data_IF_715433015610
#
_entry.id   IF_715433015610
#
_cell.length_a   1.000
_cell.length_b   1.000
_cell.length_c   1.000
_cell.angle_alpha   90.00
_cell.angle_beta   90.00
_cell.angle_gamma   90.00
#
_symmetry.space_group_name_H-M   'P 1'
#
loop_
_entity.id
_entity.type
_entity.pdbx_description
1 polymer ?
#
# COMPACT_ATOMS: atom_id res chain seq x y z
N UNK A 1 -37.56 20.47 -9.77
CA UNK A 1 -37.06 19.49 -9.44
C UNK A 1 -37.04 17.81 -10.30
N UNK A 2 -37.90 17.98 -11.20
CA UNK A 2 -37.99 16.80 -12.59
C UNK A 2 -37.03 16.99 -13.52
N UNK A 3 -36.73 18.65 -13.81
CA UNK A 3 -35.29 18.86 -14.59
C UNK A 3 -33.92 18.46 -14.34
N UNK A 4 -33.70 18.45 -12.77
CA UNK A 4 -32.58 18.21 -12.21
C UNK A 4 -32.13 16.90 -12.11
N UNK A 5 -33.52 16.21 -11.51
CA UNK A 5 -33.08 14.62 -12.38
C UNK A 5 -33.15 14.13 -13.21
N UNK A 6 -33.38 14.88 -14.66
CA UNK A 6 -33.13 14.63 -16.01
C UNK A 6 -31.78 15.00 -16.20
N UNK A 7 -31.63 15.89 -15.91
CA UNK A 7 -29.98 16.52 -15.59
C UNK A 7 -28.91 15.57 -15.28
N UNK A 8 -29.09 15.08 -14.17
CA UNK A 8 -28.64 13.52 -13.65
C UNK A 8 -28.99 12.45 -14.41
N UNK A 9 -29.81 12.49 -14.90
CA UNK A 9 -29.80 10.91 -15.45
C UNK A 9 -29.38 11.12 -17.21
N UNK A 10 -29.16 12.19 -17.77
CA UNK A 10 -28.65 12.83 -19.20
C UNK A 10 -27.03 12.35 -19.19
N UNK A 11 -26.42 12.30 -17.74
CA UNK A 11 -25.00 12.27 -17.84
C UNK A 11 -23.81 10.93 -17.54
N UNK A 12 -24.91 9.61 -17.86
CA UNK A 12 -24.60 8.77 -17.42
C UNK A 12 -24.32 7.84 -18.47
N UNK A 13 -23.88 8.21 -19.84
CA UNK A 13 -23.37 7.67 -20.95
C UNK A 13 -21.94 6.11 -20.65
N UNK A 14 -22.66 5.04 -20.70
CA UNK A 14 -21.71 4.02 -20.04
C UNK A 14 -20.42 3.77 -20.84
N UNK A 15 -20.46 4.59 -22.17
CA UNK A 15 -19.58 4.22 -23.23
C UNK A 15 -18.47 5.10 -23.16
N UNK A 16 -18.75 6.40 -22.72
CA UNK A 16 -17.64 7.33 -23.05
C UNK A 16 -16.32 6.94 -22.10
N UNK A 17 -15.49 7.58 -23.26
CA UNK A 17 -14.12 6.53 -22.81
C UNK A 17 -13.78 8.00 -21.92
N UNK A 18 -12.64 8.04 -20.85
CA UNK A 18 -12.74 8.69 -19.51
C UNK A 18 -11.48 9.73 -20.09
N UNK A 19 -11.34 10.12 -21.37
CA UNK A 19 -10.46 10.51 -22.00
C UNK A 19 -11.18 11.80 -22.34
N UNK A 20 -12.39 11.72 -22.06
CA UNK A 20 -13.24 13.36 -22.48
C UNK A 20 -13.97 13.36 -20.98
N UNK A 21 -13.83 12.92 -20.14
CA UNK A 21 -13.88 13.06 -18.70
C UNK A 21 -13.29 14.17 -17.65
N UNK A 22 -11.95 13.85 -18.04
CA UNK A 22 -10.71 14.55 -17.82
C UNK A 22 -10.85 16.27 -18.12
N UNK A 23 -11.69 16.27 -19.49
CA UNK A 23 -12.11 17.52 -19.83
C UNK A 23 -12.78 18.36 -19.12
N UNK A 24 -13.73 17.68 -18.79
CA UNK A 24 -14.81 18.28 -17.92
C UNK A 24 -14.45 18.71 -16.30
N UNK A 25 -13.76 17.95 -15.38
CA UNK A 25 -13.01 18.26 -14.40
C UNK A 25 -12.52 19.50 -14.58
N UNK A 26 -12.51 20.53 -14.70
CA UNK A 26 -12.08 22.03 -14.66
C UNK A 26 -11.22 22.12 -13.48
N UNK A 27 -9.65 21.67 -13.22
CA UNK A 27 -8.84 22.07 -12.44
C UNK A 27 -9.11 21.60 -10.76
N UNK A 28 -10.29 21.27 -10.34
CA UNK A 28 -10.49 20.25 -9.22
C UNK A 28 -10.86 18.68 -9.05
N UNK A 29 -10.08 17.76 -9.23
CA UNK A 29 -10.23 16.31 -9.04
C UNK A 29 -9.21 16.34 -7.66
N UNK A 30 -10.15 15.67 -6.57
CA UNK A 30 -9.57 15.46 -5.20
C UNK A 30 -8.37 14.66 -5.30
N UNK A 31 -8.59 13.43 -5.91
CA UNK A 31 -7.16 12.26 -6.25
C UNK A 31 -6.29 12.69 -6.85
N UNK A 32 -6.00 14.01 -8.07
CA UNK A 32 -5.21 14.30 -8.82
C UNK A 32 -3.82 13.58 -8.80
N UNK A 33 -3.43 14.31 -7.44
CA UNK A 33 -1.87 13.49 -7.12
C UNK A 33 -1.42 12.17 -7.60
N UNK A 34 -3.05 11.34 -6.82
CA UNK A 34 -2.78 9.40 -6.36
C UNK A 34 -2.61 9.40 -8.07
N UNK A 35 -3.60 9.68 -8.54
CA UNK A 35 -4.17 9.57 -10.24
C UNK A 35 -2.58 9.57 -10.92
N UNK A 36 -1.90 10.74 -10.73
CA UNK A 36 -1.02 10.80 -11.44
C UNK A 36 0.24 10.09 -10.86
N UNK A 37 0.51 9.50 -9.82
CA UNK A 37 1.22 8.87 -9.60
C UNK A 37 0.95 7.22 -9.83
N UNK A 38 -0.16 6.41 -10.10
CA UNK A 38 -0.24 5.55 -11.04
C UNK A 38 -0.53 5.51 -12.22
N UNK A 39 -0.51 6.90 -12.85
CA UNK A 39 0.35 7.06 -14.43
C UNK A 39 1.33 6.57 -14.56
N UNK A 40 2.39 6.81 -13.25
CA UNK A 40 3.65 6.49 -13.25
C UNK A 40 4.10 4.95 -13.45
N UNK A 41 2.95 4.45 -12.83
CA UNK A 41 2.91 2.99 -12.17
C UNK A 41 2.37 2.64 -13.50
N UNK A 42 1.85 2.68 -14.49
CA UNK A 42 1.89 2.20 -15.52
C UNK A 42 0.23 1.58 -15.56
N UNK A 43 -0.54 1.72 -14.30
CA UNK A 43 -1.88 1.33 -13.99
C UNK A 43 -3.01 2.30 -14.42
N UNK A 44 -2.94 3.82 -14.35
CA UNK A 44 -4.14 4.50 -14.93
C UNK A 44 -3.57 4.89 -16.32
N UNK A 45 -4.54 4.93 -17.31
CA UNK A 45 -4.09 5.65 -18.38
C UNK A 45 -4.10 7.20 -18.40
N UNK A 46 -3.59 7.63 -19.44
CA UNK A 46 -3.84 9.32 -19.62
C UNK A 46 -4.23 9.60 -20.93
N UNK A 47 -4.70 8.61 -22.02
CA UNK A 47 -5.22 8.59 -23.31
C UNK A 47 -5.21 7.08 -23.64
N UNK A 48 -6.01 6.31 -24.58
CA UNK A 48 -6.22 5.83 -25.44
C UNK A 48 -4.76 5.71 -26.33
N UNK A 49 -3.73 5.50 -26.21
CA UNK A 49 -2.76 5.09 -26.64
C UNK A 49 -1.90 4.05 -26.48
N UNK A 50 -1.41 3.64 -27.92
CA UNK A 50 -0.40 2.61 -27.66
C UNK A 50 1.21 2.71 -26.79
N UNK A 51 1.52 3.64 -26.65
CA UNK A 51 2.80 4.00 -25.84
C UNK A 51 2.28 3.90 -24.57
N UNK A 52 1.15 3.91 -24.04
CA UNK A 52 0.58 3.75 -22.58
C UNK A 52 0.69 1.93 -22.35
N UNK A 53 0.25 1.22 -23.36
CA UNK A 53 0.18 0.16 -23.25
C UNK A 53 0.94 -0.97 -23.25
N UNK A 54 2.10 -0.28 -24.29
CA UNK A 54 3.73 -0.64 -24.30
C UNK A 54 4.32 -0.67 -22.58
N UNK A 55 4.13 0.31 -22.04
CA UNK A 55 4.60 0.59 -21.11
C UNK A 55 4.13 0.09 -20.02
N UNK A 56 3.22 -0.45 -19.84
CA UNK A 56 2.29 -0.95 -18.50
C UNK A 56 2.96 -2.61 -18.53
N UNK A 57 3.03 -3.06 -20.34
CA UNK A 57 3.02 -4.55 -20.45
C UNK A 57 4.44 -4.55 -20.26
N UNK A 58 5.31 -3.89 -21.12
CA UNK A 58 6.92 -3.66 -20.44
C UNK A 58 6.99 -3.84 -18.93
N UNK A 59 6.61 -3.27 -18.18
CA UNK A 59 6.57 -3.55 -16.70
C UNK A 59 6.55 -4.64 -16.06
N UNK A 60 4.89 -5.08 -16.67
CA UNK A 60 4.77 -6.40 -16.11
C UNK A 60 5.48 -7.43 -16.65
N UNK A 61 6.17 -7.31 -18.18
CA UNK A 61 6.94 -8.32 -18.74
C UNK A 61 8.58 -8.42 -17.99
N UNK A 62 8.79 -7.38 -17.29
CA UNK A 62 10.39 -7.03 -16.51
C UNK A 62 10.03 -8.06 -15.33
N UNK A 63 8.86 -8.01 -14.84
CA UNK A 63 8.23 -8.53 -13.62
C UNK A 63 8.17 -9.61 -13.60
N UNK A 64 7.79 -10.16 -14.61
CA UNK A 64 7.98 -11.89 -14.68
C UNK A 64 9.28 -12.62 -14.76
N UNK A 65 10.18 -11.77 -15.95
CA UNK A 65 11.34 -12.05 -16.08
C UNK A 65 12.37 -12.18 -14.99
N UNK A 66 11.99 -11.36 -14.08
CA UNK A 66 12.63 -11.19 -12.67
C UNK A 66 12.31 -12.37 -12.12
N UNK A 67 10.69 -12.90 -12.01
CA UNK A 67 10.77 -13.84 -11.10
C UNK A 67 10.99 -15.18 -11.83
N UNK A 68 11.35 -15.52 -12.97
CA UNK A 68 11.76 -16.31 -13.88
C UNK A 68 13.74 -16.44 -13.06
N UNK A 69 13.90 -15.42 -13.04
CA UNK A 69 15.19 -15.15 -12.51
C UNK A 69 15.58 -15.95 -11.41
N UNK A 70 14.20 -15.31 -10.42
CA UNK A 70 14.57 -15.41 -8.81
C UNK A 70 14.36 -16.89 -8.59
N UNK A 71 13.31 -17.72 -9.13
CA UNK A 71 13.43 -19.19 -9.18
C UNK A 71 14.39 -19.50 -9.91
N UNK A 72 15.23 -19.74 -10.80
CA UNK A 72 16.04 -20.44 -11.42
C UNK A 72 17.05 -20.30 -10.34
N UNK A 73 17.32 -18.90 -9.61
CA UNK A 73 18.88 -18.36 -8.54
C UNK A 73 17.99 -19.53 -7.32
N UNK A 74 16.94 -19.78 -7.00
CA UNK A 74 16.68 -20.71 -5.73
C UNK A 74 16.94 -22.44 -5.77
N UNK A 75 16.66 -22.72 -7.69
CA UNK A 75 16.66 -24.22 -7.90
C UNK A 75 18.49 -24.09 -7.74
N UNK A 76 19.10 -23.26 -8.00
CA UNK A 76 20.88 -23.22 -8.12
C UNK A 76 21.47 -23.00 -6.86
N UNK A 77 20.51 -22.08 -6.06
CA UNK A 77 21.52 -22.32 -4.44
C UNK A 77 21.59 -23.67 -4.00
N UNK A 78 23.05 -23.70 -3.75
CA UNK A 78 23.58 -24.69 -2.86
C UNK A 78 23.86 -24.57 -1.66
N UNK A 79 22.26 -24.13 -1.12
CA UNK A 79 21.77 -24.43 0.67
C UNK A 79 22.45 -22.89 1.57
N UNK A 80 22.52 -22.04 0.48
CA UNK A 80 22.33 -20.55 0.93
C UNK A 80 20.87 -20.24 1.51
N UNK A 81 20.52 -20.75 2.80
CA UNK A 81 19.11 -20.54 3.25
C UNK A 81 18.88 -18.95 3.37
N UNK A 82 19.63 -17.54 3.94
CA UNK A 82 19.76 -16.43 4.28
C UNK A 82 19.29 -15.99 2.90
N UNK A 83 20.12 -16.21 1.36
CA UNK A 83 20.31 -15.89 0.37
C UNK A 83 18.71 -16.35 -0.54
N UNK A 84 18.25 -17.79 -0.17
CA UNK A 84 17.15 -18.29 -0.96
C UNK A 84 16.20 -17.19 -0.31
N UNK A 85 15.90 -17.13 1.42
CA UNK A 85 14.79 -16.47 2.35
C UNK A 85 14.54 -15.01 1.42
N UNK A 86 16.08 -14.02 1.69
CA UNK A 86 15.68 -12.75 0.90
C UNK A 86 15.40 -12.63 -0.66
N UNK A 87 15.63 -13.90 -1.06
CA UNK A 87 15.15 -13.79 -2.78
C UNK A 87 13.66 -14.21 -3.09
N UNK A 88 12.80 -14.96 -2.05
CA UNK A 88 11.56 -15.57 -1.80
C UNK A 88 10.66 -14.30 -1.26
N UNK A 89 10.89 -13.92 -0.42
CA UNK A 89 10.48 -12.65 0.25
C UNK A 89 10.10 -11.36 -0.76
N UNK A 90 11.70 -11.16 -1.88
CA UNK A 90 11.35 -10.53 -2.69
C UNK A 90 10.44 -10.46 -3.92
N UNK A 91 10.54 -11.95 -4.13
CA UNK A 91 9.97 -12.85 -4.95
C UNK A 91 7.96 -12.32 -4.76
N UNK A 92 8.05 -12.68 -3.41
CA UNK A 92 6.39 -12.68 -2.71
C UNK A 92 5.54 -11.31 -2.94
N UNK A 93 7.05 -10.32 -2.75
CA UNK A 93 6.32 -8.65 -3.29
C UNK A 93 6.04 -8.70 -4.59
N UNK A 94 6.83 -8.69 -5.69
CA UNK A 94 6.68 -8.84 -6.95
C UNK A 94 5.39 -9.53 -7.38
N UNK A 95 5.15 -10.45 -6.86
CA UNK A 95 3.70 -11.10 -7.07
C UNK A 95 2.74 -10.63 -6.99
N UNK A 96 2.59 -9.94 -5.50
CA UNK A 96 1.85 -9.48 -4.84
C UNK A 96 1.34 -8.19 -5.32
N UNK A 97 2.61 -7.14 -6.04
CA UNK A 97 2.25 -6.15 -7.17
C UNK A 97 1.27 -6.25 -8.56
N UNK A 98 2.27 -7.56 -9.25
CA UNK A 98 1.28 -8.31 -10.29
C UNK A 98 0.07 -8.39 -9.98
N UNK A 99 -0.37 -9.21 -8.50
CA UNK A 99 -1.71 -9.75 -8.32
C UNK A 99 -3.05 -8.30 -8.11
N UNK A 100 -2.06 -7.49 -7.60
CA UNK A 100 -2.67 -6.13 -7.14
C UNK A 100 -3.14 -5.10 -8.77
N UNK A 101 -2.24 -5.22 -9.48
CA UNK A 101 -2.41 -4.71 -11.27
C UNK A 101 -3.42 -5.43 -12.00
N UNK A 102 -3.43 -6.91 -11.49
CA UNK A 102 -4.06 -8.25 -12.63
C UNK A 102 -5.59 -7.51 -12.31
N UNK A 103 -5.81 -7.28 -10.42
CA UNK A 103 -7.03 -6.48 -9.86
C UNK A 103 -7.90 -5.74 -10.43
N UNK A 104 -6.66 -4.54 -10.47
CA UNK A 104 -6.70 -3.73 -10.96
C UNK A 104 -7.50 -3.09 -12.32
N UNK A 105 -7.08 -3.70 -13.55
CA UNK A 105 -7.40 -4.19 -14.59
C UNK A 105 -8.68 -4.59 -14.95
N UNK A 106 -9.26 -5.75 -14.15
CA UNK A 106 -10.23 -6.49 -13.74
C UNK A 106 -11.50 -5.33 -13.39
N UNK A 107 -10.79 -4.70 -12.31
CA UNK A 107 -12.04 -3.74 -11.65
C UNK A 107 -12.03 -2.14 -12.16
N UNK A 108 -11.25 -1.95 -13.17
CA UNK A 108 -10.80 -0.95 -13.84
C UNK A 108 -12.16 0.35 -13.36
N UNK A 109 -13.29 0.29 -13.87
CA UNK A 109 -14.43 1.12 -14.34
C UNK A 109 -15.20 1.13 -12.87
N UNK A 110 -14.93 0.01 -12.14
CA UNK A 110 -14.96 0.95 -10.44
C UNK A 110 -14.41 1.23 -9.92
N UNK A 111 -13.27 2.03 -10.20
CA UNK A 111 -12.12 2.80 -9.50
C UNK A 111 -12.59 4.08 -10.21
N UNK A 112 -12.95 4.14 -11.35
CA UNK A 112 -13.51 5.42 -12.05
C UNK A 112 -14.22 6.23 -11.56
N UNK A 113 -15.40 5.01 -11.33
CA UNK A 113 -16.62 5.52 -10.60
C UNK A 113 -16.17 5.90 -9.02
N UNK A 114 -15.25 5.27 -8.16
CA UNK A 114 -14.88 6.63 -7.24
C UNK A 114 -14.26 7.26 -7.26
N UNK A 115 -13.94 7.67 -8.12
CA UNK A 115 -12.76 8.72 -7.67
C UNK A 115 -13.93 9.77 -7.97
N UNK A 116 -14.80 9.86 -9.31
CA UNK A 116 -16.23 10.65 -9.32
C UNK A 116 -17.37 10.98 -8.57
N UNK A 117 -17.58 9.81 -7.98
CA UNK A 117 -18.37 9.81 -6.66
C UNK A 117 -17.83 10.56 -5.77
N UNK A 118 -16.37 10.65 -5.35
CA UNK A 118 -15.90 11.36 -4.28
C UNK A 118 -15.71 12.64 -4.87
N UNK A 119 -15.36 13.15 -5.80
CA UNK A 119 -15.29 14.23 -6.57
C UNK A 119 -16.81 15.20 -6.17
N UNK A 120 -17.69 14.54 -6.96
CA UNK A 120 -19.25 15.15 -6.66
C UNK A 120 -19.49 15.14 -5.22
N UNK A 121 -18.72 14.33 -4.29
CA UNK A 121 -19.50 14.66 -2.70
C UNK A 121 -18.62 15.81 -2.48
N UNK A 122 -17.31 16.02 -3.00
CA UNK A 122 -16.35 17.17 -1.95
C UNK A 122 -16.73 18.56 -3.04
N UNK A 123 -17.58 18.67 -3.97
CA UNK A 123 -18.11 19.52 -5.34
C UNK A 123 -18.35 21.12 -4.11
N UNK A 124 -19.47 20.78 -3.69
CA UNK A 124 -19.77 22.01 -2.61
C UNK A 124 -19.48 22.71 -1.70
N UNK A 125 -18.18 21.77 -1.08
CA UNK A 125 -17.53 21.85 0.29
C UNK A 125 -16.45 21.96 -0.20
N UNK A 126 -15.28 22.40 -1.50
CA UNK A 126 -14.27 21.86 -1.89
C UNK A 126 -13.09 22.74 -1.02
N UNK A 127 -13.41 24.00 -0.70
CA UNK A 127 -13.05 25.15 0.18
C UNK A 127 -12.52 25.14 1.68
N UNK A 128 -13.64 23.29 2.26
CA UNK A 128 -13.64 23.35 3.56
C UNK A 128 -12.21 23.32 4.60
N UNK A 129 -11.89 23.50 5.66
CA UNK A 129 -10.25 23.40 6.28
C UNK A 129 -10.24 21.94 6.39
N UNK A 130 -11.22 21.40 6.58
CA UNK A 130 -11.38 19.61 7.00
C UNK A 130 -10.64 19.19 5.42
N UNK A 131 -11.52 19.34 4.40
CA UNK A 131 -11.02 18.35 3.20
C UNK A 131 -9.60 18.89 2.07
N UNK A 132 -9.56 19.96 2.50
CA UNK A 132 -8.02 20.85 2.66
C UNK A 132 -7.14 20.02 3.20
N UNK A 133 -6.80 19.84 4.34
CA UNK A 133 -6.28 19.03 5.46
C UNK A 133 -6.16 17.63 4.83
N UNK A 134 -7.16 16.78 4.74
CA UNK A 134 -7.10 15.98 3.81
C UNK A 134 -6.27 15.39 3.13
N UNK A 135 -6.44 16.27 1.80
CA UNK A 135 -5.85 16.47 0.81
C UNK A 135 -4.62 16.89 0.63
N UNK A 136 -3.70 17.28 1.41
CA UNK A 136 -2.38 17.58 1.93
C UNK A 136 -1.77 16.82 2.39
N UNK A 137 -2.93 15.80 3.87
CA UNK A 137 -1.92 14.82 4.28
C UNK A 137 -2.23 13.57 3.33
N UNK A 138 -2.76 13.44 2.51
CA UNK A 138 -3.13 12.34 1.50
C UNK A 138 -1.94 12.55 0.66
N UNK A 139 -1.55 13.56 0.24
CA UNK A 139 -1.13 13.89 -0.62
C UNK A 139 1.08 13.81 -0.25
N UNK A 140 1.00 14.18 1.22
CA UNK A 140 2.35 14.61 1.75
C UNK A 140 2.54 12.73 2.33
N UNK A 141 1.55 12.09 2.51
CA UNK A 141 1.83 10.55 2.73
C UNK A 141 2.17 10.06 1.82
N UNK A 142 1.68 9.96 0.61
CA UNK A 142 2.00 9.05 -0.43
C UNK A 142 3.54 10.23 -1.06
N UNK A 143 3.68 11.20 -1.16
CA UNK A 143 4.93 11.63 -1.69
C UNK A 143 6.08 11.46 -0.38
N UNK A 144 5.73 10.89 0.74
CA UNK A 144 6.78 10.85 2.22
C UNK A 144 7.38 9.57 1.90
N UNK A 145 6.57 8.81 1.95
CA UNK A 145 6.50 7.50 1.71
C UNK A 145 7.16 6.69 0.79
N UNK A 146 6.87 7.18 -0.67
CA UNK A 146 7.20 7.17 -1.43
C UNK A 146 8.77 7.27 -1.85
N UNK A 147 9.31 9.13 -1.22
CA UNK A 147 10.79 9.21 -1.21
C UNK A 147 11.54 8.55 -0.31
N UNK A 148 10.95 7.98 0.71
CA UNK A 148 11.55 6.95 1.65
C UNK A 148 12.07 5.99 1.18
N UNK A 149 11.27 5.06 0.06
CA UNK A 149 11.26 4.04 0.27
C UNK A 149 12.28 4.14 -1.53
N UNK A 150 12.48 5.09 -2.12
CA UNK A 150 13.49 5.59 -3.22
C UNK A 150 14.60 5.39 -2.87
N UNK A 151 14.82 6.68 -1.53
CA UNK A 151 16.09 6.62 -0.82
C UNK A 151 16.98 5.24 -0.62
N UNK A 152 16.01 4.47 0.09
CA UNK A 152 16.68 3.75 0.62
C UNK A 152 16.70 2.88 -0.56
N UNK A 153 16.39 2.77 -1.76
CA UNK A 153 16.82 1.62 -3.00
C UNK A 153 17.85 2.74 -3.29
N UNK A 154 18.04 3.80 -3.80
CA UNK A 154 19.18 4.20 -4.40
C UNK A 154 20.06 3.97 -3.47
N UNK A 155 19.85 4.35 -2.19
CA UNK A 155 21.23 3.78 -1.20
C UNK A 155 21.99 2.50 -1.36
N UNK A 156 20.88 1.49 -1.50
CA UNK A 156 20.71 -0.15 -1.96
C UNK A 156 21.56 -0.21 -3.25
N UNK A 157 21.37 0.17 -4.13
CA UNK A 157 21.71 0.01 -6.00
C UNK A 157 23.09 -0.11 -5.93
N UNK A 158 24.17 0.75 -5.29
CA UNK A 158 25.35 0.90 -5.63
C UNK A 158 25.79 -0.12 -4.32
N UNK A 159 25.72 -0.68 -3.72
CA UNK A 159 26.30 -1.16 -2.70
C UNK A 159 26.87 -3.20 -2.95
N UNK A 160 25.98 -3.39 -3.85
CA UNK A 160 26.63 -4.69 -4.40
C UNK A 160 28.10 -4.25 -5.49
N UNK A 161 27.90 -3.77 -6.03
CA UNK A 161 29.23 -2.69 -6.76
C UNK A 161 30.28 -2.21 -6.05
N UNK A 162 30.03 -1.92 -5.06
CA UNK A 162 31.11 -1.28 -3.97
C UNK A 162 31.46 -2.30 -2.64
N UNK A 163 30.94 -3.18 -2.56
CA UNK A 163 31.09 -4.24 -1.42
C UNK A 163 31.61 -5.90 -2.39
N UNK A 164 31.94 -5.53 -3.65
CA UNK A 164 32.39 -6.85 -4.51
C UNK A 164 33.38 -6.26 -5.00
N UNK A 165 34.71 -7.08 -4.44
CA UNK A 165 36.11 -6.84 -4.56
C UNK A 165 36.21 -7.70 -6.22
N UNK A 166 36.81 -9.08 -6.04
CA UNK A 166 36.94 -9.71 -7.04
C UNK A 166 35.77 -10.80 -7.51
N UNK A 167 34.95 -10.68 -6.98
CA UNK A 167 33.82 -11.46 -7.32
C UNK A 167 32.18 -10.04 -7.37
N UNK A 168 31.79 -10.55 -8.47
CA UNK A 168 30.51 -9.04 -8.73
C UNK A 168 29.91 -10.49 -8.21
N UNK A 169 28.78 -8.99 -7.82
CA UNK A 169 27.68 -9.38 -6.97
C UNK A 169 26.11 -9.01 -7.61
N UNK A 170 25.32 -9.22 -7.67
CA UNK A 170 24.10 -8.62 -8.54
C UNK A 170 23.28 -7.90 -7.07
N UNK A 171 22.00 -7.24 -7.34
CA UNK A 171 21.61 -6.37 -6.22
C UNK A 171 20.55 -6.84 -5.68
N UNK A 172 19.95 -8.24 -5.53
CA UNK A 172 18.93 -8.78 -4.88
C UNK A 172 18.91 -10.02 -5.31
N UNK A 173 18.73 -10.34 -6.22
CA UNK A 173 18.77 -12.24 -6.11
C UNK A 173 20.40 -12.35 -7.04
N UNK A 174 20.83 -13.26 -6.76
CA UNK A 174 21.89 -13.86 -6.40
C UNK A 174 22.19 -14.83 -7.20
N UNK A 175 22.62 -15.84 -8.18
CA UNK A 175 22.81 -16.80 -8.72
C UNK A 175 24.02 -17.33 -8.37
N UNK A 176 23.83 -18.27 -7.91
CA UNK A 176 24.93 -19.48 -7.44
C UNK A 176 26.05 -20.20 -8.42
N UNK A 177 27.07 -20.04 -8.44
CA UNK A 177 28.00 -21.35 -9.53
C UNK A 177 28.53 -20.43 -10.85
N UNK A 178 27.83 -19.23 -10.93
CA UNK A 178 27.91 -18.31 -12.14
C UNK A 178 29.46 -17.07 -12.01
N UNK A 179 30.37 -17.59 -12.82
CA UNK A 179 31.30 -16.61 -12.58
C UNK A 179 31.24 -15.69 -13.98
N UNK A 180 30.82 -14.50 -13.47
CA UNK A 180 30.31 -13.15 -14.39
C UNK A 180 31.62 -12.52 -14.95
N UNK A 181 32.65 -13.08 -15.03
CA UNK A 181 33.77 -12.54 -15.65
C UNK A 181 34.15 -13.05 -16.92
N UNK A 182 33.35 -14.19 -17.22
CA UNK A 182 33.07 -14.58 -19.15
C UNK A 182 31.78 -14.23 -19.45
N UNK A 183 30.89 -13.56 -18.64
CA UNK A 183 30.00 -13.16 -19.30
C UNK A 183 29.25 -11.25 -18.78
N UNK A 184 30.04 -10.57 -19.05
CA UNK A 184 29.74 -9.31 -19.02
C UNK A 184 28.63 -8.83 -19.04
N UNK A 185 27.98 -9.30 -20.50
CA UNK A 185 26.49 -8.75 -20.98
C UNK A 185 25.49 -9.00 -20.26
N UNK A 186 25.67 -10.62 -19.91
CA UNK A 186 24.49 -11.18 -19.47
C UNK A 186 24.61 -10.49 -17.93
N UNK A 187 25.67 -10.16 -17.08
CA UNK A 187 25.67 -9.53 -15.85
C UNK A 187 24.83 -8.08 -16.04
N UNK A 188 25.54 -7.39 -16.77
CA UNK A 188 24.95 -6.01 -16.97
C UNK A 188 23.66 -5.99 -17.45
N UNK A 189 22.85 -6.63 -17.93
CA UNK A 189 21.02 -7.25 -18.49
C UNK A 189 20.69 -7.81 -17.02
N UNK A 190 21.08 -8.52 -16.56
CA UNK A 190 20.25 -8.92 -14.94
C UNK A 190 20.62 -7.79 -14.25
N UNK A 191 21.73 -7.04 -13.87
CA UNK A 191 21.37 -5.85 -13.04
C UNK A 191 20.75 -4.90 -13.86
N UNK A 192 20.63 -4.37 -14.80
CA UNK A 192 19.65 -3.44 -15.56
C UNK A 192 18.09 -4.00 -15.33
N UNK A 193 17.62 -5.50 -15.53
CA UNK A 193 16.21 -5.87 -15.03
C UNK A 193 15.93 -5.76 -13.46
N UNK A 194 16.92 -6.37 -12.76
CA UNK A 194 16.60 -5.74 -11.24
C UNK A 194 16.63 -4.66 -11.11
N UNK A 195 17.45 -3.75 -10.99
CA UNK A 195 17.28 -2.07 -11.20
C UNK A 195 15.88 -1.95 -11.50
N UNK A 196 15.41 -2.20 -13.14
CA UNK A 196 14.34 -1.66 -13.43
C UNK A 196 12.89 -2.03 -12.67
N UNK A 197 13.10 -3.28 -12.12
CA UNK A 197 11.96 -3.95 -11.33
C UNK A 197 11.74 -3.17 -10.53
N UNK A 198 13.07 -2.95 -9.28
CA UNK A 198 13.11 -2.27 -7.89
C UNK A 198 12.29 -0.92 -8.38
N UNK A 199 12.73 -0.06 -9.74
CA UNK A 199 12.23 1.24 -9.44
C UNK A 199 10.90 1.15 -10.38
N UNK A 200 10.21 0.57 -10.71
CA UNK A 200 8.89 0.16 -11.72
C UNK A 200 7.81 -0.29 -10.98
N UNK A 201 8.14 -1.43 -9.74
CA UNK A 201 7.09 -2.00 -9.03
C UNK A 201 6.64 -1.06 -7.98
N UNK A 202 7.75 -0.83 -7.06
CA UNK A 202 7.48 0.12 -5.88
C UNK A 202 6.13 1.17 -6.85
N UNK A 203 5.69 2.29 -7.59
CA UNK A 203 4.99 2.71 -7.55
C UNK A 203 3.46 2.15 -7.57
N UNK A 204 3.64 0.69 -8.15
CA UNK A 204 2.63 -0.02 -8.07
C UNK A 204 1.92 -0.58 -7.28
N UNK A 205 3.04 -0.96 -6.17
CA UNK A 205 2.65 -1.60 -5.11
C UNK A 205 2.08 -0.95 -4.26
N UNK A 206 2.53 0.75 -3.91
CA UNK A 206 2.02 1.76 -3.09
C UNK A 206 0.79 2.38 -3.24
N UNK A 207 1.55 2.94 -5.07
CA UNK A 207 -0.12 3.64 -5.73
C UNK A 207 -1.10 3.42 -5.19
N UNK A 208 -1.75 1.69 -5.35
CA UNK A 208 -2.78 1.24 -5.04
C UNK A 208 -3.23 1.46 -3.38
N UNK A 209 -2.54 1.15 -2.37
CA UNK A 209 -2.49 1.30 -0.83
C UNK A 209 -2.55 2.87 -0.63
N UNK A 210 -1.80 3.74 -1.01
CA UNK A 210 -1.79 5.48 -0.85
C UNK A 210 -3.50 5.79 -1.52
N UNK A 211 -3.72 5.35 -2.63
CA UNK A 211 -5.03 5.39 -3.09
C UNK A 211 -6.07 4.82 -2.33
N UNK A 212 -6.20 4.09 -1.72
CA UNK A 212 -7.07 3.37 -0.60
C UNK A 212 -7.33 4.54 0.31
N UNK A 213 -6.03 4.83 0.79
CA UNK A 213 -5.67 5.41 2.45
C UNK A 213 -6.41 7.00 2.01
N UNK A 214 -6.00 7.62 0.85
CA UNK A 214 -6.50 8.93 0.61
C UNK A 214 -7.96 8.93 0.55
N UNK A 215 -8.43 7.88 -0.15
CA UNK A 215 -10.01 8.05 -0.23
C UNK A 215 -10.38 7.59 1.32
N UNK A 216 -10.15 7.21 2.37
CA UNK A 216 -10.34 7.10 3.41
C UNK A 216 -10.31 8.00 4.74
N UNK A 217 -9.36 8.92 4.34
CA UNK A 217 -8.92 10.43 4.32
C UNK A 217 -9.93 11.44 4.60
N UNK A 218 -10.71 11.32 3.48
CA UNK A 218 -11.48 12.00 2.07
C UNK A 218 -12.98 11.60 2.77
N UNK A 219 -13.09 10.22 3.26
CA UNK A 219 -14.52 10.07 4.19
C UNK A 219 -14.49 10.54 5.12
N UNK A 220 -13.67 10.23 5.82
CA UNK A 220 -13.09 10.99 7.27
C UNK A 220 -13.61 12.41 7.65
N UNK A 221 -13.20 13.31 6.45
CA UNK A 221 -13.31 14.65 6.63
C UNK A 221 -14.81 14.95 6.29
N UNK A 222 -15.03 13.83 5.27
CA UNK A 222 -17.15 14.21 4.89
C UNK A 222 -17.72 14.17 5.95
N UNK A 223 -17.35 12.58 7.14
CA UNK A 223 -17.85 12.25 8.04
C UNK A 223 -18.02 13.72 9.47
N UNK A 224 -16.67 14.05 9.43
CA UNK A 224 -16.27 15.71 10.22
C UNK A 224 -17.25 16.47 10.02
N UNK A 225 -17.26 16.62 8.96
CA UNK A 225 -18.47 17.96 7.75
C UNK A 225 -19.73 17.84 8.44
N UNK A 226 -20.38 16.44 8.22
CA UNK A 226 -21.71 15.72 8.56
C UNK A 226 -21.89 16.34 9.94
N UNK A 227 -20.69 15.60 10.84
CA UNK A 227 -21.31 15.78 12.11
C UNK A 227 -21.03 17.78 12.74
N UNK A 228 -20.23 18.18 11.75
CA UNK A 228 -20.36 20.07 12.41
C UNK A 228 -22.17 20.54 12.12
N UNK A 229 -22.15 20.32 10.42
CA UNK A 229 -23.37 20.29 10.50
C UNK A 229 -24.73 19.86 11.41
N UNK A 230 -24.26 18.35 11.16
CA UNK A 230 -25.49 17.88 12.39
C UNK A 230 -25.64 18.99 13.44
N UNK A 231 -24.76 19.30 14.24
CA UNK A 231 -24.29 19.81 15.66
C UNK A 231 -25.22 21.22 15.43
N UNK A 232 -24.71 21.82 14.01
CA UNK A 232 -25.08 23.38 14.04
C UNK A 232 -26.40 23.16 14.05
N UNK A 233 -27.41 21.46 13.68
CA UNK A 233 -29.10 21.79 13.89
C UNK A 233 -29.73 22.12 15.06
N UNK A 234 -28.47 21.34 16.06
CA UNK A 234 -29.44 21.49 17.36
C UNK A 234 -29.63 22.72 18.20
N UNK A 235 -27.91 23.86 17.42
CA UNK A 235 -28.14 25.13 18.42
C UNK A 235 -29.39 26.14 17.68
N UNK A 236 -29.47 25.66 15.86
CA UNK A 236 -30.91 26.25 15.35
C UNK A 236 -32.39 26.18 16.09
N UNK A 237 -32.20 24.77 16.55
CA UNK A 237 -33.87 24.13 17.22
C UNK A 237 -34.01 24.68 18.41
N UNK A 238 -32.80 25.23 18.98
CA UNK A 238 -33.07 25.83 20.59
C UNK A 238 -33.84 27.57 20.52
N UNK A 239 -32.88 27.82 19.27
CA UNK A 239 -33.50 29.20 18.74
C UNK A 239 -34.81 29.15 18.56
N UNK A 240 -35.32 28.20 17.98
CA UNK A 240 -36.51 28.23 17.18
C UNK A 240 -37.75 28.10 18.08
N UNK A 241 -37.91 27.25 19.70
CA UNK A 241 -38.49 27.50 20.35
C UNK A 241 -38.98 28.51 21.02
N UNK A 242 -38.09 29.27 20.89
CA UNK A 242 -38.26 31.15 21.74
C UNK A 242 -39.46 32.15 20.76
N UNK A 243 -39.24 31.32 19.14
CA UNK A 243 -39.93 32.51 18.37
C UNK A 243 -41.47 31.91 17.68
N UNK A 244 -42.23 32.83 17.99
CA UNK A 244 -43.77 33.24 17.93
C UNK A 244 -44.02 33.03 16.43
N UNK A 245 -45.01 32.61 15.23
CA UNK A 245 -45.93 33.09 14.79
C UNK A 245 -44.96 32.48 12.50
N UNK A 246 -45.26 33.11 11.81
CA UNK A 246 -44.79 32.87 10.50
C UNK A 246 -43.40 32.70 10.49
N UNK A 247 -42.35 33.32 11.02
CA UNK A 247 -40.97 33.12 10.90
C UNK A 247 -40.88 31.67 11.57
N UNK A 248 -41.60 30.89 12.97
CA UNK A 248 -41.08 29.49 13.33
C UNK A 248 -40.93 28.63 12.44
N UNK A 249 -42.92 29.17 11.53
CA UNK A 249 -42.59 27.59 10.80
C UNK A 249 -41.60 28.08 9.38
N UNK A 250 -41.25 28.85 8.72
CA UNK A 250 -40.08 29.18 7.85
C UNK A 250 -38.85 28.90 8.27
N UNK A 251 -38.21 28.74 9.67
CA UNK A 251 -36.69 28.32 10.21
C UNK A 251 -37.33 26.71 10.27
N UNK A 252 -38.63 26.30 10.57
CA UNK A 252 -38.37 24.74 10.90
C UNK A 252 -38.48 24.25 9.34
N UNK A 253 -38.96 24.61 8.17
CA UNK A 253 -38.61 24.11 6.97
C UNK A 253 -37.29 23.95 6.89
N UNK A 254 -36.83 25.37 7.27
CA UNK A 254 -35.23 24.95 6.56
C UNK A 254 -34.54 24.19 7.64
N UNK A 255 -35.17 23.92 9.17
CA UNK A 255 -34.23 22.69 9.83
C UNK A 255 -34.67 21.71 8.94
N UNK A 256 -35.37 21.57 8.92
CA UNK A 256 -35.89 19.96 8.19
C UNK A 256 -35.18 19.69 6.48
N UNK A 257 -35.45 20.75 5.60
CA UNK A 257 -34.41 20.48 4.43
C UNK A 257 -33.10 19.85 4.71
N UNK A 258 -32.48 21.28 5.62
CA UNK A 258 -30.93 20.60 6.21
C UNK A 258 -30.76 19.21 6.88
N UNK A 259 -31.70 18.85 7.54
CA UNK A 259 -31.56 17.67 7.81
C UNK A 259 -31.65 16.45 6.87
N UNK A 260 -32.69 16.67 5.90
CA UNK A 260 -32.74 15.67 4.80
C UNK A 260 -31.31 15.93 3.77
N UNK A 261 -30.96 16.66 3.63
CA UNK A 261 -29.71 16.90 3.37
C UNK A 261 -28.50 16.35 4.08
N UNK A 262 -28.46 15.85 5.45
CA UNK A 262 -27.11 15.61 6.32
C UNK A 262 -27.64 13.83 6.11
N UNK A 263 -29.15 13.38 5.86
CA UNK A 263 -29.18 12.27 5.76
C UNK A 263 -28.69 11.77 4.49
N UNK A 264 -29.50 12.35 3.46
CA UNK A 264 -28.59 12.18 1.49
C UNK A 264 -27.32 11.74 1.48
N UNK A 265 -26.25 13.28 2.41
CA UNK A 265 -24.90 12.85 2.34
C UNK A 265 -24.37 11.97 3.42
N UNK A 266 -25.07 11.77 4.15
CA UNK A 266 -24.85 10.40 4.91
C UNK A 266 -24.65 8.92 4.13
N UNK A 267 -25.72 9.50 3.48
CA UNK A 267 -26.24 7.92 2.47
C UNK A 267 -25.13 7.70 1.50
N UNK A 268 -24.84 8.89 1.03
CA UNK A 268 -23.86 9.19 -0.15
C UNK A 268 -22.41 8.24 0.59
N UNK A 269 -21.90 8.71 1.62
CA UNK A 269 -20.67 8.42 2.19
C UNK A 269 -20.71 7.08 2.06
N UNK A 270 -21.75 6.56 3.13
CA UNK A 270 -22.35 4.30 3.35
C UNK A 270 -22.04 3.98 2.42
N UNK A 271 -22.66 4.91 0.88
CA UNK A 271 -22.85 4.09 -0.68
C UNK A 271 -21.04 3.62 -0.91
N UNK A 272 -20.57 4.95 -0.84
CA UNK A 272 -19.22 5.63 -1.71
C UNK A 272 -18.12 3.98 -0.74
N UNK A 273 -18.31 4.18 0.68
CA UNK A 273 -17.92 3.14 1.69
C UNK A 273 -17.95 1.83 0.74
N UNK A 274 -18.95 1.02 0.75
CA UNK A 274 -19.39 -0.15 0.04
C UNK A 274 -18.61 -0.33 -1.32
N UNK A 275 -18.78 0.92 -2.07
CA UNK A 275 -18.64 0.71 -3.57
C UNK A 275 -16.48 0.57 -3.07
N UNK A 276 -16.00 1.07 -1.82
CA UNK A 276 -14.65 1.46 -2.23
C UNK A 276 -14.24 0.16 -1.60
N UNK A 277 -15.09 -0.55 -0.38
CA UNK A 277 -14.47 -1.91 0.34
C UNK A 277 -14.34 -2.89 -0.90
N UNK A 278 -15.82 -3.05 -2.06
CA UNK A 278 -15.89 -4.38 -2.86
C UNK A 278 -14.96 -3.91 -3.92
N UNK A 279 -14.30 -2.83 -4.21
CA UNK A 279 -13.25 -2.61 -5.42
C UNK A 279 -11.88 -3.23 -4.24
N UNK A 280 -11.54 -2.81 -3.23
CA UNK A 280 -9.92 -2.68 -2.31
C UNK A 280 -10.08 -3.66 -1.55
N UNK A 281 -10.53 -4.66 -0.95
CA UNK A 281 -10.82 -5.31 0.13
C UNK A 281 -9.77 -6.97 -0.79
N UNK A 282 -9.87 -7.27 -1.28
CA UNK A 282 -9.05 -7.96 -2.24
C UNK A 282 -7.97 -7.93 -2.28
N UNK A 283 -7.40 -6.45 -2.66
CA UNK A 283 -6.38 -6.25 -2.69
C UNK A 283 -5.53 -6.01 -1.30
N UNK A 284 -6.25 -5.21 -0.31
CA UNK A 284 -5.67 -4.86 1.20
C UNK A 284 -5.26 -6.45 1.56
N UNK A 285 -6.38 -7.20 1.35
CA UNK A 285 -6.09 -9.09 2.01
C UNK A 285 -4.94 -9.16 1.29
N UNK A 286 -4.50 -9.52 0.19
CA UNK A 286 -3.30 -10.05 -0.23
C UNK A 286 -2.05 -8.81 -0.23
N UNK A 287 -1.76 -7.57 0.50
CA UNK A 287 -1.09 -7.38 0.93
C UNK A 287 -0.71 -7.27 2.11
N UNK A 288 -1.77 -7.28 3.35
CA UNK A 288 -1.76 -7.54 4.42
C UNK A 288 -1.16 -9.09 4.83
N UNK A 289 -1.58 -10.32 3.80
CA UNK A 289 -1.06 -11.45 3.96
C UNK A 289 0.29 -11.30 3.59
N UNK A 290 0.55 -10.82 2.12
CA UNK A 290 2.17 -10.84 1.71
C UNK A 290 2.80 -10.17 2.67
N UNK A 291 2.48 -9.25 3.31
CA UNK A 291 3.46 -8.54 4.32
C UNK A 291 3.49 -9.05 5.65
N UNK A 292 2.75 -10.11 6.18
CA UNK A 292 2.63 -10.53 7.14
C UNK A 292 3.91 -12.04 7.03
N UNK A 293 3.70 -12.70 5.94
CA UNK A 293 4.56 -13.55 5.33
C UNK A 293 5.87 -13.27 5.36
N UNK A 294 6.50 -11.89 4.81
CA UNK A 294 7.71 -11.80 4.99
C UNK A 294 8.21 -11.24 6.21
N UNK A 295 7.47 -10.22 6.86
CA UNK A 295 7.70 -10.16 8.42
C UNK A 295 7.96 -11.49 9.24
N UNK A 296 7.37 -12.70 9.05
CA UNK A 296 7.92 -13.75 9.76
C UNK A 296 8.72 -14.50 9.21
N UNK A 297 8.76 -14.48 8.08
CA UNK A 297 10.33 -14.87 7.66
C UNK A 297 11.26 -13.86 7.85
N UNK A 298 11.33 -12.82 7.45
CA UNK A 298 12.49 -11.48 8.38
C UNK A 298 12.78 -12.35 10.17
N UNK A 299 11.81 -12.60 10.51
CA UNK A 299 11.60 -12.25 11.73
C UNK A 299 12.60 -14.01 12.52
N UNK A 300 11.92 -14.85 11.51
CA UNK A 300 12.94 -16.38 11.65
C UNK A 300 14.15 -16.39 11.68
N UNK A 301 14.81 -15.45 10.45
CA UNK A 301 16.10 -15.66 10.02
C UNK A 301 16.79 -14.96 10.66
N UNK A 302 16.34 -13.70 11.67
CA UNK A 302 16.76 -13.15 13.12
C UNK A 302 17.05 -14.28 13.98
N UNK A 303 16.54 -14.73 14.15
CA UNK A 303 15.96 -15.66 15.57
C UNK A 303 17.36 -16.84 14.76
N UNK A 304 17.45 -17.69 14.05
CA UNK A 304 18.50 -18.24 13.32
C UNK A 304 19.53 -18.08 13.22
N UNK A 305 20.07 -16.59 13.26
CA UNK A 305 21.13 -16.27 12.80
C UNK A 305 21.88 -15.78 14.54
N UNK A 306 20.97 -15.76 15.68
CA UNK A 306 21.05 -15.61 16.77
C UNK A 306 21.46 -16.89 17.88
N UNK A 307 21.06 -18.25 17.14
CA UNK A 307 21.29 -19.60 17.62
C UNK A 307 22.73 -19.74 17.05
N UNK A 308 23.09 -19.18 15.61
CA UNK A 308 23.97 -19.79 15.21
C UNK A 308 25.74 -19.32 15.72
N UNK A 309 25.24 -17.63 16.10
CA UNK A 309 26.07 -17.03 17.14
C UNK A 309 26.66 -18.15 18.49
N UNK A 310 25.19 -18.09 19.35
CA UNK A 310 25.06 -19.35 20.57
C UNK A 310 26.13 -20.67 20.08
N UNK A 311 26.13 -21.42 19.04
CA UNK A 311 27.06 -22.52 18.77
C UNK A 311 28.20 -22.08 17.99
N UNK A 312 28.37 -20.85 17.70
CA UNK A 312 29.62 -20.60 17.60
C UNK A 312 30.49 -20.12 18.79
N UNK A 313 30.05 -19.64 20.05
CA UNK A 313 30.63 -19.45 20.91
C UNK A 313 30.83 -20.38 21.85
N UNK A 314 29.82 -21.56 21.79
CA UNK A 314 29.79 -22.76 22.24
C UNK A 314 31.31 -23.37 21.46
N UNK A 315 31.08 -23.62 20.46
CA UNK A 315 32.26 -24.60 19.31
C UNK A 315 33.51 -23.92 19.51
N UNK A 316 33.89 -22.35 20.25
CA UNK A 316 35.16 -21.92 20.08
C UNK A 316 35.72 -22.98 20.90
N UNK A 317 37.55 -22.40 21.29
CA UNK A 317 38.26 -23.14 21.46
C UNK A 317 38.50 -22.69 23.06
N UNK A 318 37.71 -22.64 24.14
CA UNK A 318 37.61 -22.15 24.67
C UNK A 318 37.93 -22.84 26.09
N UNK A 319 38.11 -24.09 25.93
CA UNK A 319 38.42 -24.99 27.06
C UNK A 319 39.95 -25.13 26.40
N UNK A 320 40.56 -24.19 27.95
CA UNK A 320 42.13 -24.08 27.68
C UNK A 320 42.06 -22.66 27.72
N UNK A 321 41.33 -21.96 26.67
CA UNK A 321 41.59 -20.14 27.43
C UNK A 321 41.37 -20.29 28.32
N UNK A 322 42.42 -18.76 28.71
CA UNK A 322 42.51 -17.91 30.38
C UNK A 322 41.07 -17.38 30.90
N UNK A 323 40.70 -17.77 31.96
CA UNK A 323 39.66 -17.34 33.15
C UNK A 323 39.09 -16.22 32.80
N UNK A 324 39.53 -15.52 32.13
CA UNK A 324 38.69 -13.68 32.10
C UNK A 324 37.89 -14.10 31.01
N UNK A 325 38.56 -15.09 29.67
CA UNK A 325 37.99 -15.37 28.27
C UNK A 325 37.09 -16.35 28.80
N UNK A 326 36.66 -17.13 29.50
CA UNK A 326 36.23 -18.64 29.22
C UNK A 326 34.51 -17.51 30.59
N UNK A 327 35.07 -16.80 31.38
CA UNK A 327 33.98 -15.88 32.07
C UNK A 327 32.91 -15.14 31.09
N UNK A 328 33.93 -14.16 30.23
CA UNK A 328 32.75 -13.42 28.94
C UNK A 328 32.24 -14.47 28.22
N UNK A 329 32.56 -15.55 27.91
CA UNK A 329 31.86 -15.93 26.99
C UNK A 329 30.48 -17.01 27.39
N UNK A 330 30.80 -17.64 28.74
CA UNK A 330 29.76 -17.79 29.05
C UNK A 330 28.32 -16.77 29.72
N UNK A 331 29.01 -15.43 29.81
CA UNK A 331 27.84 -14.32 29.34
C UNK A 331 27.29 -13.99 27.86
N UNK A 332 27.66 -14.66 26.76
CA UNK A 332 27.72 -14.58 25.55
C UNK A 332 26.48 -15.44 25.86
N UNK A 333 26.82 -16.88 26.08
CA UNK A 333 26.05 -17.73 25.16
C UNK A 333 25.06 -17.87 26.53
N UNK A 334 25.07 -17.14 27.95
CA UNK A 334 24.04 -17.22 28.36
C UNK A 334 22.72 -15.78 27.93
N UNK A 335 23.70 -15.30 27.29
CA UNK A 335 22.63 -13.72 26.65
C UNK A 335 22.09 -14.54 25.13
N UNK A 336 22.92 -15.27 24.64
CA UNK A 336 22.47 -15.74 23.16
C UNK A 336 21.25 -16.99 23.26
N UNK A 337 21.10 -17.89 24.35
CA UNK A 337 20.37 -18.59 24.94
C UNK A 337 18.66 -17.73 24.58
N UNK A 338 18.59 -16.66 24.97
CA UNK A 338 17.79 -15.63 25.07
C UNK A 338 16.99 -16.04 23.67
N UNK A 339 15.47 -16.10 23.21
CA UNK A 339 15.06 -16.49 21.67
C UNK A 339 14.70 -14.40 21.14
N UNK A 340 15.80 -14.48 20.47
CA UNK A 340 15.00 -13.04 19.74
C UNK A 340 13.64 -12.61 19.43
N UNK A 341 12.61 -12.88 20.25
CA UNK A 341 11.23 -13.16 19.89
C UNK A 341 10.77 -11.61 19.77
N UNK A 342 10.32 -10.95 18.70
CA UNK A 342 10.12 -9.33 18.64
C UNK A 342 8.49 -9.75 19.14
N UNK A 343 7.42 -9.32 20.09
CA UNK A 343 6.53 -9.23 20.15
C UNK A 343 5.68 -8.09 19.75
N UNK A 344 4.28 -7.95 19.56
CA UNK A 344 3.63 -6.64 19.12
C UNK A 344 3.25 -6.00 20.58
N UNK A 345 3.70 -5.03 20.57
CA UNK A 345 3.44 -4.67 22.33
C UNK A 345 3.36 -5.31 23.54
N UNK A 346 4.59 -5.92 23.22
CA UNK A 346 4.54 -6.58 24.56
C UNK A 346 3.56 -7.83 24.88
N UNK A 347 2.47 -7.72 23.57
CA UNK A 347 1.16 -8.58 23.99
C UNK A 347 1.56 -10.28 23.51
N UNK A 348 1.98 -10.17 22.19
CA UNK A 348 1.79 -11.35 21.47
C UNK A 348 3.41 -11.60 20.48
N UNK A 349 3.93 -12.80 20.45
CA UNK A 349 5.44 -12.88 19.42
C UNK A 349 4.50 -12.52 17.76
N UNK A 350 5.28 -11.67 17.12
CA UNK A 350 4.73 -11.79 16.32
C UNK A 350 5.42 -13.48 14.90
N UNK A 351 4.14 -13.79 14.70
CA UNK A 351 5.30 -15.35 14.32
C UNK A 351 3.92 -15.51 13.34
N UNK A 352 3.88 -16.78 12.51
CA UNK A 352 3.47 -17.85 11.56
C UNK A 352 2.10 -17.63 12.29
N UNK A 353 2.06 -18.37 13.28
CA UNK A 353 0.89 -19.51 14.47
C UNK A 353 0.06 -17.90 14.53
N UNK A 354 0.69 -16.39 15.28
CA UNK A 354 0.28 -15.48 15.43
C UNK A 354 -1.05 -15.28 14.20
N UNK A 355 -0.10 -15.02 12.92
CA UNK A 355 -1.19 -14.80 12.06
C UNK A 355 -2.28 -15.34 11.50
N UNK A 356 -1.91 -16.85 11.71
CA UNK A 356 -2.96 -17.90 11.83
C UNK A 356 -4.07 -17.61 12.13
N UNK A 357 -3.84 -17.17 13.40
CA UNK A 357 -4.91 -17.25 14.46
C UNK A 357 -5.42 -16.07 14.66
N UNK A 358 -4.97 -14.62 13.84
CA UNK A 358 -5.35 -13.64 13.83
C UNK A 358 -6.57 -13.51 12.35
N UNK A 359 -5.78 -14.04 11.24
CA UNK A 359 -6.77 -14.31 9.99
C UNK A 359 -8.03 -15.17 10.42
N UNK A 360 -7.76 -16.21 11.14
CA UNK A 360 -8.92 -17.11 11.66
C UNK A 360 -9.86 -16.58 12.61
N UNK A 361 -9.29 -15.41 13.51
CA UNK A 361 -10.52 -14.61 14.28
C UNK A 361 -11.01 -13.45 13.17
N UNK A 362 -10.71 -12.68 12.64
CA UNK A 362 -11.41 -12.23 11.35
C UNK A 362 -12.31 -12.41 10.74
N UNK A 363 -11.75 -14.03 10.13
CA UNK A 363 -13.10 -14.64 9.59
C UNK A 363 -14.42 -15.09 10.27
N UNK A 364 -13.99 -15.49 11.60
CA UNK A 364 -14.54 -15.41 12.22
C UNK A 364 -15.98 -14.40 12.50
N UNK A 365 -15.08 -13.30 13.27
CA UNK A 365 -15.75 -12.27 13.32
C UNK A 365 -16.90 -11.55 12.29
N UNK A 366 -15.96 -11.81 11.02
CA UNK A 366 -16.94 -11.40 9.50
C UNK A 366 -17.78 -12.55 9.70
N UNK A 367 -18.40 -13.89 9.88
CA UNK A 367 -19.17 -15.06 9.39
C UNK A 367 -20.39 -14.83 10.54
N UNK A 368 -20.09 -14.23 11.69
CA UNK A 368 -20.86 -14.14 13.06
C UNK A 368 -21.81 -12.76 12.32
#
# INVERSE_FOLDING_TARGET
RREATAAMAGALDKTKPWSEVDGQHGNRCTLAGHILYLRVAGLWPHAQGARYLLHTVMVQLCAVAYIAVGVASIYTARGDVDGISHTLMHLLEVVSGMVKAGLFFSKRQSFYRLVQDLDLMVSEDWDRPELVSARRWARRMTVSLTAYIYTLILLWLPAPLLAGGDQKLLPVVQIEGVDWSLWPGAYAALYALQCSVLLTQVPVVIGLDCFFVAAMLHVAALLQLLGQRISGLQVISGSVADLAGDVSLKRRQVLYAELCTCIVNHQKITKYLRNLEAAMSTMVLVQLSTNMICLCMGLYQQIQQGEALSEAAYSSHWVGAGAGFQRALCIVMARAHKPLLITAGHLYPVNTAAFVALMKASYSYYTL
#
